data_IF_739700155686
#
_entry.id   IF_739700155686
#
_cell.length_a   1.000
_cell.length_b   1.000
_cell.length_c   1.000
_cell.angle_alpha   90.00
_cell.angle_beta   90.00
_cell.angle_gamma   90.00
#
_symmetry.space_group_name_H-M   'P 1'
#
loop_
_entity.id
_entity.type
_entity.pdbx_description
1 polymer ?
#
# COMPACT_ATOMS: atom_id res chain seq x y z
N UNK A 1 69.93 32.85 9.78
CA UNK A 1 68.66 32.14 9.08
C UNK A 1 67.48 31.68 10.38
N UNK A 2 66.71 33.08 10.05
CA UNK A 2 65.99 32.83 11.00
C UNK A 2 64.85 31.26 10.59
N UNK A 3 64.41 30.64 11.86
CA UNK A 3 64.04 29.43 12.32
C UNK A 3 62.64 29.83 12.11
N UNK A 4 62.49 28.68 10.31
CA UNK A 4 60.73 28.79 9.93
C UNK A 4 60.15 27.37 10.89
N UNK A 5 60.40 26.96 11.92
CA UNK A 5 60.41 26.03 12.75
C UNK A 5 58.96 26.52 13.73
N UNK A 6 58.71 27.55 14.15
CA UNK A 6 57.35 27.99 14.48
C UNK A 6 56.25 28.40 13.60
N UNK A 7 56.24 28.48 12.34
CA UNK A 7 55.56 28.57 11.24
C UNK A 7 54.94 27.47 10.40
N UNK A 8 56.27 26.66 10.65
CA UNK A 8 55.47 25.17 10.35
C UNK A 8 54.82 24.60 11.46
N UNK A 9 54.85 24.61 12.71
CA UNK A 9 54.00 24.08 14.01
C UNK A 9 52.60 24.56 13.76
N UNK A 10 52.42 25.97 13.68
CA UNK A 10 51.24 26.93 13.34
C UNK A 10 50.83 26.41 11.81
N UNK A 11 51.08 26.18 10.79
CA UNK A 11 50.73 25.28 9.62
C UNK A 11 50.26 24.50 9.95
N UNK A 12 50.94 23.31 10.79
CA UNK A 12 50.50 22.02 11.24
C UNK A 12 49.93 21.97 11.81
N UNK A 13 49.20 23.06 12.96
CA UNK A 13 48.24 22.96 13.75
C UNK A 13 46.66 23.53 13.00
N UNK A 14 46.89 24.22 11.84
CA UNK A 14 45.63 24.67 11.68
C UNK A 14 45.13 23.77 10.16
N UNK A 15 46.00 23.22 10.07
CA UNK A 15 45.93 21.98 9.06
C UNK A 15 44.70 21.17 9.75
N UNK A 16 45.26 19.94 10.98
CA UNK A 16 44.47 19.82 12.18
C UNK A 16 42.87 20.12 12.16
N UNK A 17 43.17 20.98 12.55
CA UNK A 17 42.22 22.26 13.13
C UNK A 17 40.82 22.07 11.64
N UNK A 18 41.29 22.24 10.35
CA UNK A 18 40.94 22.21 9.11
C UNK A 18 39.79 21.14 9.23
N UNK A 19 40.66 19.78 9.14
CA UNK A 19 40.62 18.72 8.93
C UNK A 19 39.15 18.21 10.22
N UNK A 20 39.46 18.84 10.88
CA UNK A 20 38.51 18.81 12.39
C UNK A 20 37.23 19.37 11.75
N UNK A 21 37.24 20.18 11.50
CA UNK A 21 35.71 21.19 11.07
C UNK A 21 35.46 20.22 9.76
N UNK A 22 36.56 19.87 8.60
CA UNK A 22 35.13 19.62 7.32
C UNK A 22 34.62 17.71 8.37
N UNK A 23 35.35 16.93 8.94
CA UNK A 23 34.94 15.66 9.31
C UNK A 23 33.46 16.28 10.37
N UNK A 24 33.48 17.46 11.25
CA UNK A 24 32.16 17.65 11.54
C UNK A 24 30.87 17.73 10.67
N UNK A 25 31.49 18.73 9.93
CA UNK A 25 30.51 18.93 9.03
C UNK A 25 29.82 17.61 7.83
N UNK A 26 30.91 16.96 7.51
CA UNK A 26 30.56 15.75 7.32
C UNK A 26 29.94 14.60 8.26
N UNK A 27 29.83 14.74 8.93
CA UNK A 27 29.06 13.70 10.00
C UNK A 27 27.58 14.40 9.85
N UNK A 28 27.45 16.02 9.79
CA UNK A 28 25.92 16.82 10.53
C UNK A 28 25.67 16.28 8.92
N UNK A 29 25.87 16.49 7.84
CA UNK A 29 25.84 15.93 6.48
C UNK A 29 25.34 14.63 6.44
N UNK A 30 25.82 14.14 6.67
CA UNK A 30 25.72 12.20 6.83
C UNK A 30 24.17 12.06 7.75
N UNK A 31 24.16 12.51 8.49
CA UNK A 31 23.20 12.76 9.84
C UNK A 31 21.90 13.17 9.28
N UNK A 32 21.59 14.33 8.76
CA UNK A 32 20.54 14.88 7.76
C UNK A 32 20.56 13.71 7.01
N UNK A 33 21.50 13.31 6.02
CA UNK A 33 20.96 12.52 4.68
C UNK A 33 20.41 11.26 5.45
N UNK A 34 20.55 10.45 6.56
CA UNK A 34 20.20 9.43 7.21
C UNK A 34 18.25 9.81 7.60
N UNK A 35 18.36 10.70 7.89
CA UNK A 35 16.93 11.30 8.70
C UNK A 35 15.63 12.01 7.75
N UNK A 36 16.65 12.56 6.41
CA UNK A 36 16.06 12.58 5.05
C UNK A 36 15.54 11.21 4.52
N UNK A 37 16.42 10.68 4.41
CA UNK A 37 15.84 9.24 3.92
C UNK A 37 14.73 7.96 4.48
N UNK A 38 14.99 8.70 6.18
CA UNK A 38 14.01 7.93 6.89
C UNK A 38 12.55 8.66 7.02
N UNK A 39 12.32 10.04 6.92
CA UNK A 39 11.43 10.61 6.90
C UNK A 39 10.83 10.28 5.65
N UNK A 40 11.61 10.01 4.23
CA UNK A 40 10.50 9.48 3.18
C UNK A 40 10.15 8.03 3.10
N UNK A 41 10.88 6.98 3.91
CA UNK A 41 10.48 6.10 4.09
C UNK A 41 8.98 6.04 4.76
N UNK A 42 9.38 6.96 6.36
CA UNK A 42 7.79 6.94 6.77
C UNK A 42 6.84 7.65 6.25
N UNK A 43 7.11 8.63 6.04
CA UNK A 43 6.00 9.15 4.82
C UNK A 43 5.39 8.39 4.13
N UNK A 44 5.99 7.62 3.16
CA UNK A 44 5.87 6.31 2.40
C UNK A 44 4.74 5.31 2.77
N UNK A 45 4.91 5.07 3.84
CA UNK A 45 3.67 3.89 4.79
C UNK A 45 3.00 4.72 5.17
N UNK A 46 3.11 5.78 5.48
CA UNK A 46 1.94 6.87 6.09
C UNK A 46 0.75 7.09 4.95
N UNK A 47 1.39 7.30 3.80
CA UNK A 47 0.51 7.49 2.91
C UNK A 47 -0.22 6.14 2.11
N UNK A 48 0.37 5.07 2.46
CA UNK A 48 -0.47 4.21 1.85
C UNK A 48 -1.49 3.22 3.16
N UNK A 49 -1.47 3.63 4.05
CA UNK A 49 -2.47 3.72 5.45
C UNK A 49 -3.51 4.50 5.03
N UNK A 50 -3.23 5.70 4.99
CA UNK A 50 -4.30 6.76 5.03
C UNK A 50 -5.12 6.89 3.30
N UNK A 51 -3.87 6.85 2.28
CA UNK A 51 -5.38 6.11 0.99
C UNK A 51 -5.93 4.96 1.29
N UNK A 52 -5.36 4.26 2.16
CA UNK A 52 -6.16 3.07 2.11
C UNK A 52 -7.65 3.09 2.85
N UNK A 53 -7.77 4.08 3.90
CA UNK A 53 -9.21 4.29 4.54
C UNK A 53 -9.82 5.26 3.92
N UNK A 54 -9.09 6.20 3.22
CA UNK A 54 -10.14 7.42 2.17
C UNK A 54 -10.59 6.30 0.74
N UNK A 55 -9.75 5.19 0.17
CA UNK A 55 -10.45 4.29 -0.82
C UNK A 55 -11.21 3.33 -0.32
N UNK A 56 -11.38 3.15 1.15
CA UNK A 56 -12.73 2.26 1.36
C UNK A 56 -14.05 3.00 1.66
N UNK A 57 -13.85 4.37 2.47
CA UNK A 57 -14.96 4.96 1.75
C UNK A 57 -15.39 5.72 0.78
N UNK A 58 -14.36 5.92 -0.16
CA UNK A 58 -14.96 5.93 -1.40
C UNK A 58 -15.43 5.03 -2.05
N UNK A 59 -15.28 3.67 -1.87
CA UNK A 59 -16.09 2.48 -2.53
C UNK A 59 -17.11 2.52 -1.89
N UNK A 60 -17.34 2.35 -0.67
CA UNK A 60 -18.31 2.31 0.01
C UNK A 60 -19.58 3.12 -0.73
N UNK A 61 -19.07 4.90 -0.72
CA UNK A 61 -20.00 5.18 -1.56
C UNK A 61 -20.45 4.92 -2.94
N UNK A 62 -19.45 4.38 -3.29
CA UNK A 62 -19.93 4.45 -5.25
C UNK A 62 -20.79 3.13 -5.09
N UNK A 63 -20.09 1.74 -4.56
CA UNK A 63 -21.31 0.92 -4.09
C UNK A 63 -22.89 1.08 -3.47
N UNK A 64 -22.85 2.40 -2.53
CA UNK A 64 -23.71 2.96 -2.45
C UNK A 64 -24.87 3.83 -3.13
N UNK A 65 -24.35 4.52 -4.01
CA UNK A 65 -24.43 5.02 -5.26
C UNK A 65 -24.87 4.30 -6.54
N UNK A 66 -25.00 3.16 -6.32
CA UNK A 66 -24.77 2.10 -7.86
C UNK A 66 -24.18 2.10 -8.73
N UNK A 67 -23.09 3.13 -8.76
CA UNK A 67 -22.00 3.50 -9.37
C UNK A 67 -21.36 1.80 -9.73
N UNK A 68 -21.39 0.77 -9.57
CA UNK A 68 -21.01 -0.41 -9.45
C UNK A 68 -19.87 -0.94 -10.00
N UNK A 69 -19.40 -0.07 -11.60
CA UNK A 69 -18.68 -0.03 -12.60
C UNK A 69 -17.31 1.16 -11.97
N UNK A 70 -17.87 1.93 -11.88
CA UNK A 70 -16.40 2.51 -10.86
C UNK A 70 -15.81 1.91 -9.71
N UNK A 71 -17.13 1.27 -9.28
CA UNK A 71 -16.49 0.53 -7.89
C UNK A 71 -15.44 -0.63 -8.05
N UNK A 72 -16.13 -1.20 -9.22
CA UNK A 72 -15.07 -2.05 -9.82
C UNK A 72 -13.87 -1.48 -10.07
N UNK A 73 -13.99 -0.33 -10.77
CA UNK A 73 -12.34 -0.06 -11.61
C UNK A 73 -11.42 0.73 -9.94
N UNK A 74 -12.19 1.03 -9.40
CA UNK A 74 -11.74 1.52 -8.10
C UNK A 74 -11.08 0.30 -7.33
N UNK A 75 -11.70 -0.61 -7.11
CA UNK A 75 -11.79 -1.79 -6.35
C UNK A 75 -9.96 -2.50 -6.69
N UNK A 76 -10.52 -2.74 -8.18
CA UNK A 76 -9.63 -3.41 -8.87
C UNK A 76 -7.97 -2.52 -8.76
N UNK A 77 -7.82 -1.02 -8.98
CA UNK A 77 -6.43 -0.61 -8.73
C UNK A 77 -6.19 -0.77 -6.94
N UNK A 78 -7.08 -0.79 -6.04
CA UNK A 78 -6.72 -0.95 -4.53
C UNK A 78 -6.39 -2.67 -4.30
N UNK A 79 -6.40 -3.43 -5.36
CA UNK A 79 -6.31 -4.63 -4.96
C UNK A 79 -4.79 -4.70 -5.82
N UNK A 80 -4.56 -3.78 -7.11
CA UNK A 80 -3.15 -3.78 -7.27
C UNK A 80 -1.99 -2.97 -6.36
N UNK A 81 -2.87 -2.34 -5.96
CA UNK A 81 -1.80 -1.31 -5.03
C UNK A 81 -1.44 -1.91 -3.42
N UNK A 82 -2.45 -3.14 -3.14
CA UNK A 82 -2.70 -3.58 -1.87
C UNK A 82 -3.11 -4.87 -2.02
N UNK A 83 -1.80 -6.15 -2.96
CA UNK A 83 -2.55 -7.45 -3.13
C UNK A 83 -2.98 -8.32 -1.31
N UNK A 84 -2.49 -7.96 -0.17
CA UNK A 84 -2.70 -8.54 0.51
C UNK A 84 -3.65 -8.31 1.64
N UNK A 85 -4.59 -7.47 1.48
CA UNK A 85 -5.33 -6.31 1.88
C UNK A 85 -6.65 -7.15 1.67
N UNK A 86 -7.47 -7.61 3.15
CA UNK A 86 -8.86 -8.53 2.29
C UNK A 86 -9.70 -6.96 1.84
N UNK A 87 -9.62 -6.20 2.46
CA UNK A 87 -10.75 -5.17 2.10
C UNK A 87 -10.97 -4.76 0.98
N UNK A 88 -9.88 -5.23 0.04
CA UNK A 88 -9.86 -4.28 -1.51
C UNK A 88 -10.31 -5.84 -1.54
N UNK A 89 -10.14 -6.83 -1.75
CA UNK A 89 -10.65 -7.50 -2.22
C UNK A 89 -12.50 -8.14 -2.02
N UNK A 90 -12.94 -7.65 -0.44
CA UNK A 90 -14.32 -7.38 -0.22
C UNK A 90 -15.32 -6.74 -1.53
N UNK A 91 -14.40 -5.13 -1.21
CA UNK A 91 -15.18 -4.48 -2.54
C UNK A 91 -15.44 -4.83 -3.75
N UNK A 92 -13.81 -5.44 -4.18
CA UNK A 92 -13.92 -5.70 -5.56
C UNK A 92 -15.32 -6.70 -5.51
N UNK A 93 -15.75 -8.40 -4.84
CA UNK A 93 -16.35 -9.05 -4.74
C UNK A 93 -17.76 -7.97 -4.66
N UNK A 94 -18.14 -7.56 -3.69
CA UNK A 94 -19.03 -6.79 -3.79
C UNK A 94 -19.59 -5.72 -5.14
N UNK A 95 -18.10 -5.23 -5.82
CA UNK A 95 -18.58 -4.65 -7.21
C UNK A 95 -18.90 -5.89 -8.18
N UNK A 96 -18.09 -6.88 -8.17
CA UNK A 96 -18.68 -8.07 -9.31
C UNK A 96 -20.04 -8.15 -9.15
N UNK A 97 -20.32 -8.86 -7.82
CA UNK A 97 -21.73 -9.14 -7.30
C UNK A 97 -23.17 -8.00 -8.14
N UNK A 98 -22.77 -6.25 -7.60
CA UNK A 98 -23.82 -5.52 -7.91
C UNK A 98 -23.62 -5.70 -9.31
N UNK A 99 -22.84 -5.49 -10.02
CA UNK A 99 -23.01 -5.72 -11.97
C UNK A 99 -23.24 -7.34 -12.29
N UNK A 100 -23.85 -7.99 -11.57
CA UNK A 100 -24.27 -9.79 -11.67
C UNK A 100 -23.51 -10.35 -12.03
N UNK A 101 -22.25 -9.93 -12.04
CA UNK A 101 -20.95 -11.11 -12.54
C UNK A 101 -20.57 -11.79 -11.54
N UNK A 102 -21.62 -12.59 -11.32
CA UNK A 102 -21.88 -13.85 -10.14
C UNK A 102 -20.11 -14.29 -9.96
N UNK A 103 -19.69 -14.91 -11.21
CA UNK A 103 -18.51 -15.89 -11.34
C UNK A 103 -17.24 -15.39 -11.00
N UNK A 104 -17.23 -13.75 -11.39
CA UNK A 104 -15.87 -13.04 -10.71
C UNK A 104 -15.75 -12.80 -9.26
N UNK A 105 -17.39 -12.55 -8.93
CA UNK A 105 -17.55 -12.40 -7.33
C UNK A 105 -17.07 -13.20 -6.77
N UNK A 106 -17.45 -14.98 -6.91
CA UNK A 106 -17.18 -16.44 -6.75
C UNK A 106 -15.35 -16.22 -6.64
N UNK A 107 -14.79 -15.98 -7.62
CA UNK A 107 -13.08 -16.18 -8.37
C UNK A 107 -12.50 -15.35 -7.01
N UNK A 108 -12.79 -14.12 -7.15
CA UNK A 108 -12.52 -12.84 -5.69
C UNK A 108 -12.12 -13.51 -4.50
N UNK A 109 -13.85 -14.13 -4.31
CA UNK A 109 -13.87 -14.53 -2.68
C UNK A 109 -12.79 -15.52 -2.16
N UNK A 110 -12.46 -16.77 -3.56
CA UNK A 110 -12.15 -17.79 -3.31
C UNK A 110 -10.17 -17.12 -3.17
N UNK A 111 -10.02 -16.29 -4.23
CA UNK A 111 -8.45 -15.30 -4.26
C UNK A 111 -8.24 -14.84 -2.75
N UNK A 112 -9.45 -14.35 -2.09
CA UNK A 112 -9.34 -13.98 -0.47
C UNK A 112 -8.79 -14.64 0.33
N UNK A 113 -9.81 -15.96 -0.08
CA UNK A 113 -9.53 -16.88 1.36
C UNK A 113 -7.66 -17.78 1.32
N UNK A 114 -6.64 -17.15 0.22
CA UNK A 114 -5.66 -17.83 0.00
C UNK A 114 -5.12 -16.63 0.51
N UNK A 115 -5.50 -15.39 1.17
CA UNK A 115 -4.54 -14.08 1.32
C UNK A 115 -5.41 -14.13 2.99
N UNK A 116 -6.07 -14.35 3.14
CA UNK A 116 -7.07 -13.91 4.45
C UNK A 116 -7.82 -15.26 4.82
N UNK A 117 -7.17 -16.43 5.44
CA UNK A 117 -7.98 -18.02 5.39
C UNK A 117 -9.13 -17.45 6.83
N UNK A 118 -9.04 -16.23 7.38
CA UNK A 118 -9.60 -16.55 8.91
C UNK A 118 -10.91 -15.49 8.24
N UNK A 119 -10.88 -14.88 7.13
CA UNK A 119 -12.43 -14.79 6.59
C UNK A 119 -13.32 -15.57 6.00
N UNK A 120 -12.95 -17.03 6.00
CA UNK A 120 -13.46 -18.45 5.47
C UNK A 120 -15.07 -18.44 6.40
N UNK A 121 -15.69 -17.94 7.89
CA UNK A 121 -17.30 -17.81 8.11
C UNK A 121 -17.97 -16.65 6.97
N UNK A 122 -17.61 -15.60 6.87
CA UNK A 122 -18.03 -14.53 6.01
C UNK A 122 -18.05 -15.08 4.30
N UNK A 123 -16.81 -15.48 3.80
CA UNK A 123 -16.27 -16.21 2.25
C UNK A 123 -18.07 -16.93 2.19
N UNK A 124 -17.56 -18.10 3.10
CA UNK A 124 -18.16 -19.18 3.03
C UNK A 124 -20.14 -18.82 2.54
N UNK A 125 -20.24 -18.15 3.45
CA UNK A 125 -22.22 -17.50 3.22
C UNK A 125 -21.92 -16.93 2.23
N UNK A 126 -21.22 -16.09 1.40
CA UNK A 126 -21.37 -15.07 0.48
C UNK A 126 -20.93 -16.13 -1.34
N UNK A 127 -20.33 -17.37 -0.95
CA UNK A 127 -19.85 -18.39 -1.67
C UNK A 127 -21.40 -19.08 -1.89
N UNK A 128 -21.72 -18.99 -0.87
CA UNK A 128 -23.46 -20.32 -0.51
C UNK A 128 -24.90 -19.24 -2.01
N UNK A 129 -24.74 -18.07 -1.12
CA UNK A 129 -25.48 -17.11 -1.69
C UNK A 129 -25.58 -16.77 -3.35
N UNK A 130 -24.01 -16.85 -3.61
CA UNK A 130 -23.90 -16.63 -5.30
C UNK A 130 -24.46 -18.08 -5.78
N UNK A 131 -23.87 -19.14 -5.39
CA UNK A 131 -23.93 -20.44 -6.11
C UNK A 131 -25.61 -20.62 -6.21
N UNK A 132 -26.69 -20.35 -5.27
CA UNK A 132 -27.56 -19.67 -4.94
C UNK A 132 -28.21 -19.25 -5.99
N UNK A 133 -27.80 -18.38 -6.17
CA UNK A 133 -28.24 -17.47 -7.13
C UNK A 133 -27.87 -17.49 -8.78
N UNK A 134 -26.83 -18.36 -8.57
CA UNK A 134 -26.29 -18.40 -10.37
C UNK A 134 -27.05 -19.96 -10.82
N UNK A 135 -27.56 -20.78 -9.92
CA UNK A 135 -28.46 -21.82 -10.32
C UNK A 135 -29.82 -21.62 -10.44
N UNK A 136 -30.66 -20.56 -9.75
CA UNK A 136 -31.28 -20.14 -9.83
C UNK A 136 -31.76 -19.45 -11.36
N UNK A 137 -30.79 -18.20 -11.78
CA UNK A 137 -30.86 -17.35 -13.14
C UNK A 137 -30.66 -18.53 -13.91
N UNK A 138 -29.75 -19.40 -14.00
CA UNK A 138 -29.70 -20.67 -14.76
C UNK A 138 -31.06 -21.29 -15.60
N UNK A 139 -31.55 -21.02 -16.92
CA UNK A 139 -32.44 -21.50 -17.41
C UNK A 139 -32.55 -22.98 -16.67
N UNK A 140 -33.59 -23.50 -17.01
CA UNK A 140 -33.53 -25.10 -16.64
C UNK A 140 -33.48 -25.77 -17.96
N UNK A 141 -32.56 -26.67 -18.21
CA UNK A 141 -32.70 -27.18 -19.69
C UNK A 141 -33.44 -27.76 -19.52
N UNK A 142 -34.86 -27.52 -21.00
CA UNK A 142 -36.06 -28.40 -21.70
C UNK A 142 -35.16 -29.64 -21.99
N UNK A 143 -35.83 -30.54 -21.26
CA UNK A 143 -35.41 -32.06 -21.56
C UNK A 143 -36.59 -32.02 -22.68
#
# INVERSE_FOLDING_TARGET
MESFEPLLQELGAIKWLLVFIAAGVALIAATFFFLAVNIIAVMKENRRGNSSQSKHAELEDLLASGQSTAAKFTAMEWVAAQPRRPEAHWALAKAHYQLGELSEAKQVLTGLLKVAPEEHYRVDAWLELLESEFSQKRPKSVE
#
